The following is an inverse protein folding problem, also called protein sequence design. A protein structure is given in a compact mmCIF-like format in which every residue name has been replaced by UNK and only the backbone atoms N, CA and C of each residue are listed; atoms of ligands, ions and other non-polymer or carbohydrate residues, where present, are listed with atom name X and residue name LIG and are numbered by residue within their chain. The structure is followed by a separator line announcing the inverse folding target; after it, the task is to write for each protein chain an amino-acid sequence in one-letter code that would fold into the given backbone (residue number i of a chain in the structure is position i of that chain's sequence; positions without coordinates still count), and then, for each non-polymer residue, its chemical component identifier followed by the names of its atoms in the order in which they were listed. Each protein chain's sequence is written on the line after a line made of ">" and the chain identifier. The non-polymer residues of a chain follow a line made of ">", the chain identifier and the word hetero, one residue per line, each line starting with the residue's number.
data_IF_854751434291
#
_entry.id   IF_854751434291
#
_cell.length_a   1.000
_cell.length_b   1.000
_cell.length_c   1.000
_cell.angle_alpha   90.00
_cell.angle_beta   90.00
_cell.angle_gamma   90.00
#
_symmetry.space_group_name_H-M   'P 1'
#
loop_
_entity.id
_entity.type
_entity.pdbx_description
1 polymer ?
#
# COMPACT_ATOMS: atom_id res chain seq x y z
N UNK A 1 19.14 7.19 2.08
CA UNK A 1 18.75 7.75 0.99
C UNK A 1 17.47 6.42 0.73
N UNK A 2 16.17 7.34 0.46
CA UNK A 2 15.00 6.10 0.45
C UNK A 2 14.76 5.72 -0.66
N UNK A 3 14.28 4.34 -1.24
CA UNK A 3 14.15 3.70 -2.30
C UNK A 3 13.50 4.43 -3.49
N UNK A 4 13.57 4.57 -4.68
CA UNK A 4 12.63 4.70 -5.82
C UNK A 4 10.95 4.22 -5.23
N UNK A 5 10.80 2.97 -4.77
CA UNK A 5 9.96 2.08 -4.68
C UNK A 5 9.08 2.52 -3.39
N UNK A 6 9.94 2.78 -2.22
CA UNK A 6 9.27 3.52 -1.21
C UNK A 6 8.63 5.12 -1.50
N UNK A 7 9.33 6.00 -2.18
CA UNK A 7 9.15 7.06 -2.82
C UNK A 7 7.85 6.83 -3.49
N UNK A 8 7.33 6.09 -4.32
CA UNK A 8 6.33 5.90 -5.24
C UNK A 8 5.22 5.37 -4.43
N UNK A 9 5.38 4.33 -3.37
CA UNK A 9 4.56 3.57 -2.59
C UNK A 9 3.87 4.69 -1.48
N UNK A 10 4.68 5.57 -0.70
CA UNK A 10 4.06 6.77 0.17
C UNK A 10 3.35 7.42 -1.41
N UNK A 11 3.58 8.24 -2.28
CA UNK A 11 2.62 8.86 -3.29
C UNK A 11 1.17 7.99 -3.44
N UNK A 12 1.38 6.57 -3.60
CA UNK A 12 0.18 5.46 -3.92
C UNK A 12 -0.77 5.38 -2.78
N UNK A 13 -0.05 5.08 -1.20
CA UNK A 13 -0.52 5.01 -0.09
C UNK A 13 -1.55 6.33 -0.01
N UNK A 14 -0.83 7.40 0.01
CA UNK A 14 -1.80 8.64 0.15
C UNK A 14 -2.85 8.35 -0.99
N UNK A 15 -2.77 8.62 -2.06
CA UNK A 15 -3.59 8.14 -3.13
C UNK A 15 -5.09 7.51 -2.81
N UNK A 16 -4.55 6.29 -1.98
CA UNK A 16 -5.50 5.31 -1.98
C UNK A 16 -6.29 5.15 -0.26
N UNK A 17 -5.58 4.98 0.75
CA UNK A 17 -5.70 5.16 1.82
C UNK A 17 -5.93 6.46 2.46
N UNK A 18 -4.65 7.34 2.71
CA UNK A 18 -4.47 8.63 3.20
C UNK A 18 -4.46 8.24 4.63
N UNK A 19 -4.83 8.98 5.35
CA UNK A 19 -5.38 8.87 6.90
C UNK A 19 -5.19 7.84 7.97
N UNK A 20 -5.58 6.56 6.66
CA UNK A 20 -5.78 5.57 7.16
C UNK A 20 -4.69 4.78 6.85
N UNK A 21 -3.99 4.38 6.08
CA UNK A 21 -2.64 3.71 5.58
C UNK A 21 -1.53 4.35 6.36
N UNK A 22 -1.62 5.76 6.87
CA UNK A 22 -0.57 6.63 7.66
C UNK A 22 -0.90 6.04 9.31
N UNK A 23 -2.26 5.80 9.57
CA UNK A 23 -1.95 5.42 11.06
C UNK A 23 -1.58 4.22 11.21
N UNK A 24 -1.63 2.95 10.38
CA UNK A 24 -1.19 1.42 10.06
C UNK A 24 0.06 1.57 10.02
N UNK A 25 0.79 2.47 9.12
CA UNK A 25 2.34 2.27 9.03
C UNK A 25 2.55 2.49 10.68
N UNK A 26 2.14 3.75 11.17
CA UNK A 26 3.12 4.24 12.14
C UNK A 26 2.22 3.27 13.55
N UNK A 27 1.22 2.53 13.24
CA UNK A 27 0.84 1.46 14.45
C UNK A 27 2.05 0.43 14.54
N UNK A 28 2.52 0.09 13.38
CA UNK A 28 3.70 -1.01 13.10
C UNK A 28 5.38 -0.43 13.17
N UNK A 29 5.31 1.38 13.03
CA UNK A 29 6.99 1.41 13.19
C UNK A 29 7.81 1.00 14.32
N UNK A 30 6.83 1.04 15.54
CA UNK A 30 7.76 0.62 16.39
C UNK A 30 7.91 -0.72 17.29
N UNK A 31 7.12 -1.39 16.53
CA UNK A 31 7.20 -3.06 16.96
C UNK A 31 7.98 -3.57 15.55
N UNK A 32 7.80 -3.35 14.30
CA UNK A 32 7.99 -4.02 13.37
C UNK A 32 8.14 -3.02 12.03
N UNK A 33 9.65 -2.28 11.96
CA UNK A 33 9.78 -1.11 11.50
C UNK A 33 9.89 -1.49 10.49
N UNK A 34 10.91 -2.56 9.72
CA UNK A 34 11.01 -3.04 8.03
C UNK A 34 9.80 -3.29 7.70
N UNK A 35 9.07 -4.17 8.06
CA UNK A 35 7.64 -4.44 7.94
C UNK A 35 6.31 -3.31 7.67
N UNK A 36 6.85 -2.53 8.32
CA UNK A 36 6.23 -0.92 8.17
C UNK A 36 6.70 -0.37 6.93
N UNK A 37 7.79 -0.60 6.54
CA UNK A 37 8.59 -0.09 5.62
C UNK A 37 7.85 -1.09 3.95
N UNK A 38 7.92 -2.41 4.26
CA UNK A 38 7.47 -3.23 3.12
C UNK A 38 6.46 -3.13 2.34
N UNK A 39 4.98 -2.61 3.69
CA UNK A 39 3.76 -2.56 3.82
C UNK A 39 3.72 -1.27 2.61
N UNK A 40 5.09 -0.23 2.28
CA UNK A 40 4.92 0.64 1.23
C UNK A 40 5.45 0.33 -0.24
N UNK A 41 6.46 -0.75 0.60
CA UNK A 41 7.38 -0.69 -1.00
C UNK A 41 6.41 -1.39 -1.82
N UNK A 42 6.26 -2.75 -1.22
CA UNK A 42 5.75 -3.84 -1.82
C UNK A 42 4.07 -3.59 -2.89
N UNK A 43 3.34 -3.59 -1.53
CA UNK A 43 1.75 -2.96 -2.41
C UNK A 43 1.51 -1.83 -3.32
N UNK A 44 2.28 -0.77 -2.31
CA UNK A 44 1.71 0.27 -3.07
C UNK A 44 2.93 0.78 -3.93
N UNK A 45 4.36 0.65 -3.78
CA UNK A 45 5.41 1.00 -4.28
C UNK A 45 5.33 0.07 -6.03
N UNK A 46 5.32 -1.26 -5.28
CA UNK A 46 5.33 -2.01 -6.67
C UNK A 46 4.12 -3.16 -7.07
N UNK A 47 3.46 -3.04 -6.75
CA UNK A 47 1.64 -3.57 -7.33
C UNK A 47 0.74 -2.94 -7.79
N UNK A 48 0.49 -1.93 -6.66
CA UNK A 48 -0.53 -0.87 -7.09
C UNK A 48 -0.14 0.69 -8.26
N UNK A 49 1.06 0.59 -8.31
CA UNK A 49 1.93 1.61 -9.02
C UNK A 49 2.09 0.90 -10.62
N UNK A 50 1.60 -0.50 -10.91
CA UNK A 50 1.69 -0.98 -12.17
C UNK A 50 1.06 -0.41 -13.38
N UNK A 51 1.65 0.10 -13.97
CA UNK A 51 0.49 0.11 -15.37
C UNK A 51 -0.70 -1.26 -15.88
N UNK A 52 -1.87 -0.65 -16.36
CA UNK A 52 -2.80 -1.58 -17.05
C UNK A 52 -4.13 -1.78 -16.32
N UNK A 53 -4.12 -1.55 -14.97
CA UNK A 53 -5.50 -1.09 -14.30
C UNK A 53 -5.32 -0.06 -13.53
N UNK A 54 -6.57 1.02 -13.74
CA UNK A 54 -7.01 1.56 -13.10
C UNK A 54 -7.28 2.09 -11.30
N UNK A 55 -7.20 2.63 -10.91
CA UNK A 55 -7.40 2.46 -9.39
C UNK A 55 -8.92 2.01 -9.02
N UNK A 56 -10.14 2.48 -9.70
CA UNK A 56 -11.23 1.62 -9.28
C UNK A 56 -10.97 0.13 -9.38
N UNK A 57 -10.22 -0.39 -10.93
CA UNK A 57 -10.41 -1.69 -10.84
C UNK A 57 -9.67 -2.61 -10.24
N UNK A 58 -8.85 -2.07 -9.47
CA UNK A 58 -7.90 -2.79 -8.23
C UNK A 58 -8.79 -2.81 -7.31
N UNK A 59 -9.29 -1.73 -6.65
CA UNK A 59 -9.92 -1.87 -5.69
C UNK A 59 -11.24 -2.93 -5.45
N UNK A 60 -12.00 -2.96 -6.94
CA UNK A 60 -12.87 -3.77 -7.11
C UNK A 60 -12.36 -5.15 -6.84
N UNK A 61 -11.19 -5.48 -7.28
CA UNK A 61 -10.50 -6.62 -6.79
C UNK A 61 -9.52 -6.87 -5.40
N UNK A 62 -9.41 -6.02 -4.73
CA UNK A 62 -8.85 -5.79 -3.37
C UNK A 62 -10.37 -6.19 -2.66
N UNK A 63 -11.51 -5.70 -2.69
CA UNK A 63 -12.59 -5.91 -2.27
C UNK A 63 -13.08 -7.69 -2.46
N UNK A 64 -13.16 -8.10 -3.51
CA UNK A 64 -13.47 -9.31 -4.49
C UNK A 64 -12.64 -10.79 -3.13
N UNK A 65 -11.22 -10.38 -3.24
CA UNK A 65 -10.25 -11.09 -2.91
C UNK A 65 -10.67 -11.33 -1.04
N UNK A 66 -10.82 -9.72 -0.38
CA UNK A 66 -11.14 -9.75 0.89
C UNK A 66 -12.44 -10.39 1.56
N UNK A 67 -13.48 -10.48 0.99
CA UNK A 67 -14.83 -10.66 0.55
C UNK A 67 -15.11 -12.52 0.58
N UNK A 68 -14.21 -12.90 -0.60
CA UNK A 68 -13.92 -14.35 -0.83
C UNK A 68 -13.62 -15.27 0.60
N UNK A 69 -12.32 -14.65 1.39
CA UNK A 69 -11.60 -15.65 1.92
C UNK A 69 -12.39 -15.86 3.36
N UNK A 70 -13.81 -16.70 3.27
CA UNK A 70 -14.80 -17.12 4.07
C UNK A 70 -13.69 -18.53 4.53
#
# INVERSE_FOLDING_TARGET
>A
MTSERYTIGREMLQRVDGKGGDAVVNSLKDIAPDFARYLIEFPFGDIYARPGLDLRSREIATIAALHGAR
#
